data_IF_483193033075
#
_entry.id   IF_483193033075
#
_cell.length_a   1.000
_cell.length_b   1.000
_cell.length_c   1.000
_cell.angle_alpha   90.00
_cell.angle_beta   90.00
_cell.angle_gamma   90.00
#
_symmetry.space_group_name_H-M   'P 1'
#
loop_
_entity.id
_entity.type
_entity.pdbx_description
1 polymer ?
#
# COMPACT_ATOMS: atom_id res chain seq x y z
N UNK A 1 2.76 -16.41 -7.89
CA UNK A 1 2.75 -15.13 -7.23
C UNK A 1 3.24 -13.99 -8.46
N UNK A 2 4.49 -14.08 -9.24
CA UNK A 2 4.84 -13.51 -10.24
C UNK A 2 3.88 -12.99 -11.04
N UNK A 3 2.38 -13.22 -11.23
CA UNK A 3 1.79 -12.92 -12.14
C UNK A 3 0.37 -12.21 -11.57
N UNK A 4 0.44 -12.16 -10.49
CA UNK A 4 -0.34 -11.32 -9.48
C UNK A 4 -0.03 -9.92 -9.37
N UNK A 5 -0.65 -8.51 -9.63
CA UNK A 5 -0.11 -7.66 -8.92
C UNK A 5 -1.19 -6.66 -8.40
N UNK A 6 -1.21 -6.56 -7.23
CA UNK A 6 -1.66 -6.14 -6.58
C UNK A 6 -1.96 -4.39 -6.06
N UNK A 7 -3.36 -3.54 -6.10
CA UNK A 7 -3.32 -1.79 -5.93
C UNK A 7 -3.39 -1.94 -4.33
N UNK A 8 -2.99 -1.73 -3.73
CA UNK A 8 -2.70 -1.31 -2.48
C UNK A 8 -1.90 0.13 -1.64
N UNK A 9 -2.98 1.16 -1.41
CA UNK A 9 -2.41 3.01 -0.92
C UNK A 9 -2.78 2.86 0.21
N UNK A 10 -2.53 3.66 1.28
CA UNK A 10 -2.79 4.64 2.54
C UNK A 10 -1.89 3.88 3.41
N UNK A 11 -2.84 3.68 4.92
CA UNK A 11 -2.01 3.44 5.94
C UNK A 11 -2.34 1.77 6.46
N UNK A 12 -1.39 1.54 7.30
CA UNK A 12 -1.85 -0.50 7.58
C UNK A 12 -3.35 -0.21 8.35
N UNK A 13 -3.83 -1.52 8.36
CA UNK A 13 -5.11 -1.76 8.87
C UNK A 13 -6.32 -1.49 8.71
N UNK A 14 -6.97 -0.63 9.22
CA UNK A 14 -8.64 -0.45 9.04
C UNK A 14 -8.05 0.93 8.03
N UNK A 15 -7.01 1.68 7.80
CA UNK A 15 -7.12 2.83 7.07
C UNK A 15 -6.22 2.20 5.15
N UNK A 16 -6.43 1.13 5.28
CA UNK A 16 -5.70 0.65 4.43
C UNK A 16 -6.75 0.83 3.07
N UNK A 17 -6.21 1.18 1.95
CA UNK A 17 -7.44 1.03 0.65
C UNK A 17 -6.79 0.44 -0.01
N UNK A 18 -7.13 -0.48 -0.41
CA UNK A 18 -6.67 -2.21 -1.24
C UNK A 18 -8.21 -2.08 -2.36
N UNK A 19 -7.51 -2.13 -3.92
CA UNK A 19 -8.20 -1.12 -4.99
C UNK A 19 -8.07 -2.48 -5.73
N UNK A 20 -9.62 -3.29 -5.42
CA UNK A 20 -9.41 -4.58 -6.53
C UNK A 20 -9.53 -4.24 -8.06
N UNK A 21 -10.12 -3.03 -8.64
CA UNK A 21 -10.27 -2.32 -10.12
C UNK A 21 -9.09 -2.92 -10.92
N UNK A 22 -7.81 -2.12 -9.77
CA UNK A 22 -6.19 -1.61 -10.34
C UNK A 22 -5.45 -3.00 -9.72
N UNK A 23 -5.81 -4.02 -9.17
CA UNK A 23 -5.26 -5.19 -9.33
C UNK A 23 -5.91 -6.60 -10.33
N UNK A 24 -4.75 -7.35 -10.97
CA UNK A 24 -4.67 -8.04 -11.81
C UNK A 24 -4.00 -9.18 -11.74
N UNK A 25 -4.32 -10.19 -12.63
CA UNK A 25 -3.79 -11.63 -12.56
C UNK A 25 -2.87 -11.68 -14.53
N UNK A 26 -2.09 -11.69 -14.65
CA UNK A 26 -1.89 -11.67 -15.98
C UNK A 26 -2.22 -10.58 -16.71
N UNK A 27 -2.49 -9.26 -16.05
CA UNK A 27 -2.86 -8.38 -16.76
C UNK A 27 -4.36 -8.36 -17.05
N UNK A 28 -5.14 -9.34 -16.26
CA UNK A 28 -6.80 -9.47 -16.27
C UNK A 28 -6.97 -8.68 -15.45
N UNK A 29 -8.09 -8.05 -15.07
CA UNK A 29 -8.23 -7.55 -14.01
C UNK A 29 -9.11 -8.44 -13.24
N UNK A 30 -8.96 -8.67 -11.85
CA UNK A 30 -9.41 -9.60 -10.68
C UNK A 30 -10.95 -9.76 -11.03
N UNK A 31 -11.48 -8.62 -10.51
CA UNK A 31 -13.20 -8.77 -10.89
C UNK A 31 -13.81 -9.07 -11.85
N UNK A 32 -12.57 -9.33 -12.88
CA UNK A 32 -13.24 -10.37 -13.84
C UNK A 32 -13.14 -11.63 -13.62
N UNK A 33 -11.93 -12.21 -12.86
CA UNK A 33 -11.90 -13.75 -12.35
C UNK A 33 -12.22 -14.00 -11.61
N UNK A 34 -12.87 -12.99 -10.49
CA UNK A 34 -13.16 -14.02 -9.11
C UNK A 34 -14.52 -12.78 -8.70
N UNK A 35 -15.61 -13.69 -7.93
CA UNK A 35 -16.50 -12.89 -7.81
C UNK A 35 -16.60 -12.30 -7.13
N UNK A 36 -17.59 -11.17 -7.03
CA UNK A 36 -17.42 -10.15 -5.75
C UNK A 36 -17.43 -10.50 -4.58
N UNK A 37 -17.98 -11.63 -3.98
CA UNK A 37 -18.13 -11.90 -2.31
C UNK A 37 -16.93 -12.51 -2.00
N UNK A 38 -16.09 -13.42 -3.39
CA UNK A 38 -14.18 -13.54 -2.64
C UNK A 38 -13.42 -12.59 -2.61
N UNK A 39 -13.58 -11.56 -3.74
CA UNK A 39 -12.84 -10.55 -3.38
C UNK A 39 -13.15 -9.52 -2.33
N UNK A 40 -14.31 -9.36 -1.66
CA UNK A 40 -14.48 -9.24 -0.47
C UNK A 40 -13.54 -9.64 0.81
N UNK A 41 -13.98 -11.26 0.23
CA UNK A 41 -13.44 -12.06 1.84
C UNK A 41 -11.45 -11.42 1.86
N UNK A 42 -10.99 -11.52 0.73
CA UNK A 42 -9.44 -11.50 0.10
C UNK A 42 -8.95 -10.01 0.81
N UNK A 43 -9.99 -8.83 0.35
CA UNK A 43 -9.84 -7.56 0.97
C UNK A 43 -9.77 -7.33 2.43
N UNK A 44 -11.05 -7.84 2.98
CA UNK A 44 -10.83 -7.93 4.55
C UNK A 44 -9.36 -8.71 5.74
N UNK A 45 -9.43 -10.15 4.46
CA UNK A 45 -7.77 -10.65 5.03
C UNK A 45 -6.92 -10.19 4.75
N UNK A 46 -6.89 -9.09 3.59
CA UNK A 46 -5.47 -8.47 3.26
C UNK A 46 -5.32 -6.97 4.76
N UNK A 47 -6.06 -6.82 5.09
CA UNK A 47 -6.73 -5.83 5.74
C UNK A 47 -6.47 -6.16 7.40
N UNK A 48 -6.77 -7.98 7.55
CA UNK A 48 -6.01 -8.38 9.07
C UNK A 48 -5.05 -9.21 9.13
N UNK A 49 -4.24 -9.21 7.77
CA UNK A 49 -3.33 -10.58 7.34
C UNK A 49 -2.15 -10.12 8.79
N UNK A 50 -1.76 -9.20 8.98
CA UNK A 50 -0.66 -8.97 10.46
C UNK A 50 -1.02 -9.18 11.61
N UNK A 51 -2.86 -9.40 11.66
CA UNK A 51 -3.05 -9.57 13.03
C UNK A 51 -3.54 -11.14 13.13
N UNK A 52 -3.93 -11.61 12.10
CA UNK A 52 -3.92 -13.10 11.60
C UNK A 52 -2.42 -14.05 12.35
N UNK A 53 -1.00 -13.18 11.28
CA UNK A 53 -0.30 -13.87 11.75
C UNK A 53 0.63 -13.66 13.45
N UNK A 54 0.16 -12.30 13.85
CA UNK A 54 0.12 -12.48 15.24
C UNK A 54 -0.71 -13.32 16.07
N UNK A 55 -1.98 -13.85 15.73
CA UNK A 55 -2.68 -14.38 16.11
C UNK A 55 -2.60 -16.25 16.26
N UNK A 56 -1.89 -16.37 15.20
CA UNK A 56 -1.09 -17.61 15.35
C UNK A 56 -0.03 -18.21 15.82
N UNK A 57 1.37 -16.81 15.55
CA UNK A 57 2.51 -16.88 16.23
C UNK A 57 2.06 -17.04 18.03
N UNK A 58 1.05 -16.24 18.89
CA UNK A 58 1.05 -15.92 19.83
C UNK A 58 1.76 -15.32 20.61
N UNK A 59 3.15 -14.81 20.21
CA UNK A 59 4.20 -14.45 20.29
C UNK A 59 5.30 -13.92 19.14
N UNK A 60 5.48 -12.73 19.38
CA UNK A 60 5.59 -11.65 17.88
C UNK A 60 5.10 -11.87 17.33
N UNK A 61 5.52 -11.48 15.74
CA UNK A 61 4.31 -10.77 14.70
C UNK A 61 5.04 -11.39 13.55
N UNK A 62 4.84 -10.95 12.20
CA UNK A 62 5.49 -11.61 10.41
C UNK A 62 6.56 -10.77 10.46
N UNK A 63 7.68 -11.97 10.47
CA UNK A 63 8.83 -11.42 10.12
C UNK A 63 9.51 -11.35 8.76
N UNK A 64 9.02 -12.93 8.11
CA UNK A 64 9.72 -13.12 6.77
C UNK A 64 9.01 -12.32 5.17
N UNK A 65 7.88 -12.03 5.24
CA UNK A 65 6.80 -11.18 4.57
C UNK A 65 7.62 -9.34 4.33
N UNK A 66 7.96 -9.17 5.46
CA UNK A 66 8.17 -7.50 5.67
C UNK A 66 9.66 -7.59 5.44
N UNK A 67 10.44 -8.44 5.82
CA UNK A 67 12.03 -8.51 5.54
C UNK A 67 11.72 -8.90 3.62
N UNK A 68 11.22 -9.66 3.00
CA UNK A 68 11.28 -9.51 1.32
C UNK A 68 10.85 -8.20 0.93
N UNK A 69 9.62 -7.81 1.68
CA UNK A 69 9.05 -6.48 1.24
C UNK A 69 10.42 -5.13 0.99
N UNK A 70 11.21 -5.20 2.46
CA UNK A 70 12.67 -4.60 2.61
C UNK A 70 13.77 -4.79 1.86
N UNK A 71 14.41 -6.08 1.41
CA UNK A 71 14.65 -6.63 0.59
C UNK A 71 14.65 -6.25 -0.89
N UNK A 72 13.61 -6.27 -1.10
CA UNK A 72 13.21 -5.77 -2.60
C UNK A 72 13.39 -4.44 -2.52
N UNK A 73 13.04 -3.69 -1.80
CA UNK A 73 12.80 -1.82 -1.59
C UNK A 73 14.57 -1.44 -2.16
N UNK A 74 15.47 -2.39 -1.14
CA UNK A 74 16.28 -2.29 -1.01
C UNK A 74 17.64 -2.31 -2.55
N UNK A 75 17.24 -3.86 -2.87
CA UNK A 75 17.36 -4.07 -4.13
C UNK A 75 17.14 -3.29 -5.58
N UNK A 76 16.13 -2.72 -5.00
CA UNK A 76 15.86 -1.50 -6.33
C UNK A 76 16.41 -0.24 -6.49
N UNK A 77 16.76 0.15 -5.07
CA UNK A 77 17.89 1.18 -5.18
C UNK A 77 19.17 0.74 -5.35
N UNK A 78 19.76 -0.07 -4.57
CA UNK A 78 20.98 -0.93 -5.23
C UNK A 78 21.35 -0.95 -6.74
N UNK A 79 20.45 -1.59 -7.68
CA UNK A 79 20.54 -2.29 -8.70
C UNK A 79 20.22 -1.24 -9.79
N UNK A 80 19.77 0.48 -8.96
CA UNK A 80 18.83 1.30 -9.99
C UNK A 80 17.42 0.95 -10.82
N UNK A 81 16.92 -0.08 -10.27
CA UNK A 81 16.21 -0.95 -10.91
C UNK A 81 14.74 -0.06 -11.56
N UNK A 82 14.50 1.24 -10.90
CA UNK A 82 13.58 1.89 -11.18
C UNK A 82 11.93 1.61 -11.07
N UNK A 83 12.16 0.67 -10.19
CA UNK A 83 10.82 -0.24 -9.77
C UNK A 83 9.93 0.20 -9.38
N UNK A 84 8.51 0.36 -10.09
CA UNK A 84 7.68 0.79 -8.96
C UNK A 84 6.76 0.16 -8.14
N UNK A 85 7.07 0.65 -6.80
CA UNK A 85 6.98 -0.14 -5.98
C UNK A 85 5.97 0.78 -4.72
N UNK A 86 4.84 0.06 -3.93
CA UNK A 86 4.11 0.67 -2.77
C UNK A 86 4.75 0.81 -1.96
N UNK A 87 5.00 2.43 -1.56
CA UNK A 87 6.12 2.64 -0.39
C UNK A 87 5.71 3.84 0.33
N UNK A 88 5.44 4.07 1.92
CA UNK A 88 5.20 5.62 2.28
C UNK A 88 5.97 6.46 1.78
N UNK A 89 5.60 7.77 1.10
CA UNK A 89 5.92 8.79 0.64
C UNK A 89 5.56 10.12 1.65
N UNK A 90 6.33 10.82 1.68
CA UNK A 90 5.72 12.32 2.01
C UNK A 90 5.22 12.90 0.59
N UNK A 91 3.63 13.12 0.70
CA UNK A 91 2.97 13.82 -0.76
C UNK A 91 3.36 15.54 -0.28
N UNK A 92 2.85 16.09 -1.50
CA UNK A 92 3.48 17.63 -1.66
C UNK A 92 2.47 17.98 -2.35
N UNK A 93 1.63 17.38 -3.09
CA UNK A 93 0.22 17.76 -3.49
C UNK A 93 -0.65 16.55 -4.69
N UNK A 94 -0.05 15.33 -4.23
CA UNK A 94 -0.33 14.59 -5.18
C UNK A 94 -1.35 14.01 -4.26
N UNK A 95 -2.73 13.88 -5.06
CA UNK A 95 -3.67 13.06 -5.08
C UNK A 95 -4.64 14.38 -3.99
N UNK A 96 -3.77 15.46 -4.28
CA UNK A 96 -4.39 16.15 -4.05
C UNK A 96 -4.15 16.77 -2.17
N UNK A 97 -3.28 15.41 -1.93
CA UNK A 97 -3.00 15.65 -0.31
C UNK A 97 -1.40 16.11 -0.42
N UNK A 98 -1.34 16.73 0.79
CA UNK A 98 0.03 17.59 1.13
C UNK A 98 0.35 17.11 2.77
N UNK A 99 1.47 17.80 2.80
CA UNK A 99 2.56 17.58 3.88
C UNK A 99 2.13 16.19 5.01
N UNK A 100 2.43 14.97 4.71
CA UNK A 100 1.78 13.59 4.98
C UNK A 100 2.75 12.52 4.58
N UNK A 101 2.71 11.15 5.17
CA UNK A 101 3.58 10.04 4.45
C UNK A 101 2.55 9.28 4.18
N UNK A 102 2.17 8.63 3.75
CA UNK A 102 1.19 7.73 3.11
C UNK A 102 1.67 6.74 1.93
N UNK A 103 0.78 5.11 1.89
CA UNK A 103 1.28 4.37 0.81
C UNK A 103 0.75 4.59 -0.49
N UNK A 104 1.73 5.13 -1.48
CA UNK A 104 1.76 5.34 -2.82
C UNK A 104 2.32 4.73 -3.71
N UNK A 105 2.30 4.48 -4.87
CA UNK A 105 3.15 4.02 -5.63
C UNK A 105 3.97 4.49 -6.13
N UNK A 106 5.27 4.61 -6.25
CA UNK A 106 6.68 4.98 -6.15
C UNK A 106 7.89 4.62 -7.19
N UNK A 107 8.62 5.60 -8.33
CA UNK A 107 9.58 4.65 -8.87
C UNK A 107 10.49 5.19 -8.02
N UNK A 108 11.57 3.76 -7.57
CA UNK A 108 12.44 3.54 -6.70
C UNK A 108 13.68 3.41 -7.71
N UNK A 109 14.54 3.89 -7.02
CA UNK A 109 15.71 3.89 -8.15
C UNK A 109 16.98 4.27 -6.94
N UNK A 110 18.15 4.32 -7.36
CA UNK A 110 19.18 4.69 -6.91
C UNK A 110 19.30 6.13 -5.80
N UNK A 111 18.62 7.41 -6.24
CA UNK A 111 18.18 8.30 -5.61
C UNK A 111 16.88 8.10 -4.78
N UNK A 112 16.56 6.94 -4.29
CA UNK A 112 15.64 6.61 -3.26
C UNK A 112 13.99 6.78 -4.32
N UNK A 113 13.32 7.10 -3.98
CA UNK A 113 11.98 8.01 -4.53
C UNK A 113 12.18 9.06 -5.41
N UNK A 114 12.30 8.37 -6.84
CA UNK A 114 12.38 9.14 -8.13
C UNK A 114 10.79 10.45 -8.54
N UNK A 115 9.87 9.49 -8.38
CA UNK A 115 8.53 9.89 -9.21
C UNK A 115 7.50 9.32 -7.55
N UNK A 116 6.61 10.00 -7.51
CA UNK A 116 5.36 9.34 -7.09
C UNK A 116 4.30 9.15 -8.48
N UNK A 117 3.74 8.37 -8.29
CA UNK A 117 2.86 7.99 -9.66
C UNK A 117 1.48 7.98 -9.17
N UNK A 118 0.71 8.96 -10.08
CA UNK A 118 -0.36 9.53 -9.04
C UNK A 118 -1.68 8.64 -10.41
N UNK A 119 -2.79 7.23 -9.53
CA UNK A 119 -3.43 6.59 -10.02
C UNK A 119 -4.88 7.63 -10.47
N UNK A 120 -5.45 7.05 -11.37
CA UNK A 120 -7.07 7.55 -11.44
C UNK A 120 -7.39 6.44 -10.75
N UNK A 121 -7.99 7.34 -9.57
CA UNK A 121 -8.67 7.26 -8.33
C UNK A 121 -10.67 7.25 -8.80
N UNK A 122 -11.28 6.48 -8.72
CA UNK A 122 -12.57 6.84 -7.95
C UNK A 122 -13.17 7.81 -6.33
N UNK A 123 -13.45 8.80 -7.66
CA UNK A 123 -14.30 9.61 -5.81
C UNK A 123 -14.38 8.97 -4.55
N UNK A 124 -15.19 7.46 -4.71
CA UNK A 124 -14.97 6.96 -3.17
C UNK A 124 -13.56 6.49 -2.69
N UNK A 125 -12.49 5.71 -3.80
CA UNK A 125 -10.87 5.12 -3.56
C UNK A 125 -10.11 6.61 -3.06
N UNK A 126 -10.92 7.95 -3.70
CA UNK A 126 -9.96 9.34 -3.56
C UNK A 126 -10.67 9.47 -1.87
N UNK A 127 -11.78 9.33 -1.53
CA UNK A 127 -12.40 9.78 -0.45
C UNK A 127 -11.30 8.56 0.53
N UNK A 128 -11.60 7.58 0.50
CA UNK A 128 -10.77 6.30 1.59
C UNK A 128 -9.12 6.90 1.45
N UNK A 129 -8.28 7.60 0.43
CA UNK A 129 -7.23 7.75 0.87
C UNK A 129 -6.93 8.97 1.52
N UNK A 130 -7.89 9.93 1.13
CA UNK A 130 -7.55 11.15 2.13
C UNK A 130 -7.92 10.95 3.55
N UNK A 131 -8.92 10.20 3.64
CA UNK A 131 -9.69 9.55 5.30
C UNK A 131 -8.47 8.75 5.81
N UNK A 132 -7.36 8.37 4.98
CA UNK A 132 -6.34 7.06 5.54
C UNK A 132 -4.97 8.25 5.70
N UNK A 133 -5.37 9.18 5.16
CA UNK A 133 -4.05 10.61 4.99
C UNK A 133 -4.59 11.38 6.33
N UNK A 134 -5.54 11.57 6.79
CA UNK A 134 -6.07 12.22 8.02
C UNK A 134 -5.75 11.71 8.94
N UNK A 135 -6.02 10.09 9.35
CA UNK A 135 -5.84 9.16 10.26
C UNK A 135 -4.44 9.57 10.87
N UNK A 136 -3.31 9.44 9.65
CA UNK A 136 -1.93 9.52 9.60
C UNK A 136 -1.62 10.53 10.49
N UNK A 137 -2.36 12.24 9.71
CA UNK A 137 -1.92 13.52 10.55
C UNK A 137 -2.33 13.85 11.82
N UNK A 138 -3.83 12.73 12.38
CA UNK A 138 -4.13 12.32 13.84
C UNK A 138 -3.02 12.02 14.81
N UNK A 139 -2.45 11.24 14.32
CA UNK A 139 -1.24 10.46 14.86
C UNK A 139 -0.52 11.07 15.47
N UNK A 140 0.16 11.59 14.03
CA UNK A 140 1.47 12.78 14.03
C UNK A 140 1.03 14.03 14.94
N UNK A 141 -0.20 14.55 14.73
CA UNK A 141 -0.70 15.19 16.17
C UNK A 141 -0.50 15.29 17.25
N UNK A 142 -0.90 13.90 17.93
CA UNK A 142 -1.01 12.85 18.93
C UNK A 142 0.10 13.05 20.06
N UNK A 143 1.23 12.36 18.56
CA UNK A 143 2.76 12.36 19.24
C UNK A 143 3.46 13.91 19.48
N UNK A 144 2.88 15.06 19.05
CA UNK A 144 3.57 16.29 19.49
C UNK A 144 4.66 16.32 18.51
N UNK A 145 4.74 15.78 17.37
CA UNK A 145 5.59 15.87 16.44
C UNK A 145 5.34 16.65 15.57
N UNK A 146 5.25 18.06 15.27
CA UNK A 146 4.36 18.34 14.24
C UNK A 146 4.71 20.07 14.10
#
# INVERSE_FOLDING_TARGET
AKDVSACVLGEHGKNMVVIPRLTTVKGTPLTQILPQETIDKLVERTIRGGAEIVELLKTGSAFYAPSAGIARMAEAIILDKKEILPCAARLEGEYGIKDTVIGVPVKLGKGGIEQIIELELTAEEKQALASSAEAVRELIKKMGVG
#
